data_IF_080841357030
#
_entry.id   IF_080841357030
#
_cell.length_a   1.000
_cell.length_b   1.000
_cell.length_c   1.000
_cell.angle_alpha   90.00
_cell.angle_beta   90.00
_cell.angle_gamma   90.00
#
_symmetry.space_group_name_H-M   'P 1'
#
loop_
_entity.id
_entity.type
_entity.pdbx_description
1 polymer ?
#
# COMPACT_ATOMS: atom_id res chain seq x y z
N UNK A 1 4.25 -1.04 -7.07
CA UNK A 1 6.17 -0.77 -7.49
C UNK A 1 6.33 -1.78 -8.77
N UNK A 2 5.67 -2.87 -9.10
CA UNK A 2 6.27 -3.88 -10.17
C UNK A 2 5.47 -3.18 -11.58
N UNK A 3 4.52 -2.33 -11.68
CA UNK A 3 4.14 -2.08 -12.96
C UNK A 3 5.20 -1.09 -13.38
N UNK A 4 5.93 0.09 -12.43
CA UNK A 4 6.59 1.00 -12.69
C UNK A 4 8.15 0.37 -13.34
N UNK A 5 8.82 -0.74 -12.72
CA UNK A 5 9.71 -1.88 -13.08
C UNK A 5 9.32 -2.63 -13.88
N UNK A 6 8.12 -3.33 -14.23
CA UNK A 6 7.97 -3.72 -15.69
C UNK A 6 8.07 -2.97 -17.22
N UNK A 7 7.37 -1.49 -16.45
CA UNK A 7 7.76 -0.69 -17.81
C UNK A 7 9.35 -0.01 -17.92
N UNK A 8 10.40 -0.06 -16.96
CA UNK A 8 11.27 -0.05 -16.77
C UNK A 8 12.27 -1.05 -17.36
N UNK A 9 12.08 -2.44 -16.90
CA UNK A 9 12.92 -3.26 -17.20
C UNK A 9 12.26 -3.95 -19.11
N UNK A 10 10.87 -4.02 -19.23
CA UNK A 10 10.48 -4.62 -20.46
C UNK A 10 9.73 -3.53 -21.47
N UNK A 11 10.68 -2.01 -21.44
CA UNK A 11 9.91 -0.96 -22.44
C UNK A 11 9.47 -1.29 -23.98
N UNK A 12 9.62 -2.46 -24.54
CA UNK A 12 9.66 -2.72 -25.95
C UNK A 12 7.91 -3.56 -25.53
N UNK A 13 7.85 -4.34 -24.61
CA UNK A 13 5.90 -4.89 -24.45
C UNK A 13 5.71 -4.01 -23.47
N UNK A 14 5.43 -3.08 -22.39
CA UNK A 14 5.09 -2.11 -21.57
C UNK A 14 4.69 -0.87 -22.17
N UNK A 15 3.62 -0.52 -23.12
CA UNK A 15 3.59 1.03 -23.63
C UNK A 15 3.60 1.96 -22.51
N UNK A 16 3.14 1.49 -21.26
CA UNK A 16 3.22 2.80 -20.53
C UNK A 16 2.96 1.83 -18.71
N UNK A 17 2.78 2.67 -17.46
CA UNK A 17 2.38 2.25 -16.80
C UNK A 17 2.16 3.15 -15.28
N UNK A 18 0.81 2.83 -15.01
CA UNK A 18 0.58 3.67 -13.76
C UNK A 18 0.66 3.00 -12.65
N UNK A 19 1.47 3.66 -11.73
CA UNK A 19 2.62 3.58 -10.18
C UNK A 19 1.77 4.09 -8.99
N UNK A 20 0.48 3.49 -8.60
CA UNK A 20 0.06 4.09 -7.49
C UNK A 20 0.42 3.86 -6.31
N UNK A 21 0.84 4.91 -5.54
CA UNK A 21 1.24 3.85 -4.30
C UNK A 21 2.62 3.50 -3.97
N UNK A 22 3.39 3.54 -4.62
CA UNK A 22 4.61 2.83 -4.96
C UNK A 22 5.94 3.34 -4.69
N UNK A 23 5.79 2.82 -3.42
CA UNK A 23 7.41 3.10 -2.60
C UNK A 23 8.99 2.88 -3.02
N UNK A 24 8.99 3.15 -4.90
CA UNK A 24 9.99 2.50 -5.24
C UNK A 24 11.59 3.28 -4.55
N UNK A 25 11.23 3.79 -4.17
CA UNK A 25 12.35 5.18 -3.44
C UNK A 25 12.57 4.77 -1.75
N UNK A 26 11.81 3.85 -1.16
CA UNK A 26 12.02 3.72 0.32
C UNK A 26 13.08 2.29 0.72
N UNK A 27 14.03 2.07 -0.25
CA UNK A 27 15.14 0.86 -0.16
C UNK A 27 16.14 1.33 0.25
N UNK A 28 16.88 0.15 0.83
CA UNK A 28 18.62 0.77 1.32
C UNK A 28 19.05 0.86 -0.26
N UNK A 29 20.47 1.43 0.18
CA UNK A 29 21.36 1.64 -0.80
C UNK A 29 20.97 2.72 -2.18
N UNK A 30 19.69 3.25 -2.04
CA UNK A 30 20.00 4.75 -3.06
C UNK A 30 19.95 5.77 -2.66
N UNK A 31 20.42 6.59 -3.47
CA UNK A 31 20.95 8.10 -3.87
C UNK A 31 20.26 8.83 -4.13
N UNK A 32 19.75 9.85 -3.51
CA UNK A 32 19.86 10.25 -2.42
C UNK A 32 19.10 8.97 -1.03
N UNK A 33 19.60 8.90 -0.05
CA UNK A 33 18.86 7.45 0.80
C UNK A 33 17.58 8.04 1.26
N UNK A 34 16.84 7.01 1.31
CA UNK A 34 15.29 6.84 1.56
C UNK A 34 15.30 7.23 3.23
N UNK A 35 14.28 8.13 3.41
CA UNK A 35 14.19 8.69 5.23
C UNK A 35 13.25 7.52 5.59
N UNK A 36 13.73 6.89 6.65
CA UNK A 36 13.62 5.78 7.47
C UNK A 36 12.11 6.23 8.49
N UNK A 37 12.46 7.66 8.49
CA UNK A 37 11.05 8.10 9.41
C UNK A 37 9.74 8.86 8.68
N UNK A 38 9.73 8.60 7.36
CA UNK A 38 8.67 9.04 6.66
C UNK A 38 7.62 8.71 6.35
N UNK A 39 7.30 7.13 7.03
CA UNK A 39 6.03 6.16 7.00
C UNK A 39 5.77 6.94 8.57
N UNK A 40 6.36 6.88 9.43
CA UNK A 40 5.71 7.08 10.92
C UNK A 40 5.11 8.11 11.09
N UNK A 41 6.18 9.54 10.68
CA UNK A 41 5.32 10.66 10.37
C UNK A 41 3.95 11.13 9.70
N UNK A 42 4.12 10.44 8.97
CA UNK A 42 2.69 10.40 8.19
C UNK A 42 1.70 10.14 8.61
N UNK A 43 1.54 9.05 9.15
CA UNK A 43 0.85 7.82 10.20
C UNK A 43 0.46 8.97 11.08
N UNK A 44 1.30 9.84 11.93
CA UNK A 44 1.34 10.75 13.10
C UNK A 44 0.17 11.83 12.02
N UNK A 45 0.77 12.14 11.07
CA UNK A 45 0.12 13.28 10.21
C UNK A 45 -1.37 13.04 10.00
N UNK A 46 -1.63 12.01 9.97
CA UNK A 46 -3.15 11.04 9.89
C UNK A 46 -4.05 11.56 11.30
N UNK A 47 -3.20 11.16 12.07
CA UNK A 47 -3.98 11.60 13.47
C UNK A 47 -4.06 12.65 14.09
N UNK A 48 -3.92 13.56 12.83
CA UNK A 48 -3.64 15.34 13.64
C UNK A 48 -4.88 16.20 13.28
N UNK A 49 -5.36 17.29 13.52
CA UNK A 49 -6.54 18.08 12.92
C UNK A 49 -6.48 18.31 11.13
N UNK A 50 -5.06 17.99 10.47
CA UNK A 50 -4.65 18.75 9.04
C UNK A 50 -5.45 17.46 8.66
N UNK A 51 -5.70 15.85 9.24
CA UNK A 51 -6.16 15.06 8.18
C UNK A 51 -7.66 15.00 8.60
N UNK A 52 -7.86 16.09 9.48
CA UNK A 52 -9.30 15.97 10.25
C UNK A 52 -9.64 15.19 11.48
N UNK A 53 -8.85 14.68 11.98
CA UNK A 53 -9.07 14.27 13.04
C UNK A 53 -8.82 15.08 14.27
N UNK A 54 -9.41 14.30 15.64
CA UNK A 54 -9.27 15.13 16.84
C UNK A 54 -7.69 15.23 17.24
N UNK A 55 -8.72 17.22 17.59
CA UNK A 55 -7.39 17.48 18.24
C UNK A 55 -6.51 16.57 19.29
N UNK A 56 -5.20 16.68 19.40
CA UNK A 56 -4.62 16.07 20.84
C UNK A 56 -4.59 13.82 20.19
N UNK A 57 -4.84 13.67 19.19
CA UNK A 57 -4.65 12.21 19.19
C UNK A 57 -3.81 11.97 19.01
N UNK A 58 -2.13 11.98 18.28
CA UNK A 58 -1.66 11.79 18.46
C UNK A 58 -0.01 12.03 19.81
N UNK A 59 -0.69 13.09 20.74
CA UNK A 59 -0.13 13.25 21.65
C UNK A 59 -0.87 12.54 23.21
N UNK A 60 -1.84 11.86 23.08
CA UNK A 60 -2.76 10.40 23.51
C UNK A 60 -2.38 9.78 23.30
N UNK A 61 -2.03 8.98 21.70
CA UNK A 61 -1.43 7.73 21.02
C UNK A 61 0.16 7.55 22.07
N UNK A 62 1.03 9.06 21.76
CA UNK A 62 2.05 8.97 22.27
C UNK A 62 2.20 8.62 24.27
N UNK A 63 1.49 9.04 24.72
CA UNK A 63 1.34 8.83 26.34
C UNK A 63 1.06 7.39 26.73
N UNK A 64 -0.30 6.82 25.90
CA UNK A 64 -0.54 5.39 26.13
C UNK A 64 -0.07 4.23 25.69
N UNK A 65 1.51 4.37 25.10
CA UNK A 65 2.64 3.85 24.80
C UNK A 65 3.45 3.99 25.87
N UNK A 66 3.05 4.73 26.79
CA UNK A 66 4.33 4.93 27.92
C UNK A 66 3.23 4.05 29.09
N UNK A 67 2.05 4.54 28.92
CA UNK A 67 1.64 3.81 30.42
C UNK A 67 1.12 2.26 29.54
N UNK A 68 1.68 1.93 28.73
CA UNK A 68 1.90 0.40 28.30
C UNK A 68 3.19 -0.36 28.88
N UNK A 69 4.25 1.24 28.66
CA UNK A 69 5.25 0.29 29.39
C UNK A 69 5.60 0.05 30.81
N UNK A 70 4.94 1.17 31.22
CA UNK A 70 5.18 1.69 32.52
C UNK A 70 4.48 0.78 33.33
N UNK A 71 3.27 0.19 32.98
CA UNK A 71 2.13 -0.35 34.05
C UNK A 71 2.72 -1.69 33.86
N UNK A 72 3.31 -2.21 32.32
CA UNK A 72 4.38 -3.27 31.78
C UNK A 72 5.47 -3.85 32.96
N UNK A 73 6.12 -3.00 33.41
CA UNK A 73 6.94 -3.13 34.71
C UNK A 73 6.71 -4.01 35.52
N UNK A 74 5.43 -3.86 36.23
CA UNK A 74 4.91 -4.96 37.16
C UNK A 74 3.98 -5.91 37.20
N UNK A 75 4.07 -6.99 37.68
CA UNK A 75 2.97 -8.07 37.25
C UNK A 75 1.23 -7.23 37.63
N UNK A 76 1.43 -6.55 38.96
CA UNK A 76 0.41 -5.55 38.61
C UNK A 76 -0.22 -4.76 38.12
N UNK A 77 0.90 -4.05 37.15
CA UNK A 77 0.44 -3.19 36.08
C UNK A 77 -0.13 -4.19 35.28
N UNK A 78 1.00 -5.06 34.72
CA UNK A 78 0.16 -6.38 33.41
C UNK A 78 -1.35 -6.44 33.60
N UNK A 79 -1.65 -6.96 34.65
CA UNK A 79 -2.76 -7.25 35.19
C UNK A 79 -3.53 -6.38 35.02
N UNK A 80 -3.51 -4.33 35.19
CA UNK A 80 -4.29 -3.62 34.70
C UNK A 80 -4.15 -3.19 33.43
N UNK A 81 -3.17 -3.10 32.93
CA UNK A 81 -2.97 -3.35 31.12
C UNK A 81 -3.59 -4.03 30.43
N UNK A 82 -3.50 -5.80 31.07
CA UNK A 82 -4.54 -6.80 30.49
C UNK A 82 -6.00 -6.19 30.15
N UNK A 83 -6.85 -5.97 31.69
CA UNK A 83 -7.92 -5.35 31.36
C UNK A 83 -8.25 -4.43 30.34
N UNK A 84 -7.59 -3.37 30.64
CA UNK A 84 -7.34 -1.89 30.16
C UNK A 84 -7.53 -2.35 28.85
N UNK A 85 -6.84 -2.96 27.81
CA UNK A 85 -6.92 -3.47 26.67
C UNK A 85 -7.67 -4.20 26.26
N UNK A 86 -8.62 -4.92 26.93
CA UNK A 86 -9.38 -6.19 26.42
C UNK A 86 -8.83 -7.60 26.69
N UNK A 87 -7.70 -7.80 26.95
CA UNK A 87 -7.20 -8.85 26.17
C UNK A 87 -7.61 -10.30 26.54
N UNK A 88 -7.73 -11.25 25.29
CA UNK A 88 -8.12 -11.97 25.93
C UNK A 88 -7.43 -12.87 27.29
N UNK A 89 -7.87 -13.98 28.11
CA UNK A 89 -7.41 -14.72 28.81
C UNK A 89 -6.16 -15.48 28.49
N UNK A 90 -6.19 -16.11 27.26
CA UNK A 90 -4.64 -16.66 26.54
C UNK A 90 -3.55 -15.81 26.15
N UNK A 91 -4.37 -14.62 25.64
CA UNK A 91 -3.52 -13.67 25.31
C UNK A 91 -2.08 -13.27 26.19
N UNK A 92 -0.77 -13.74 25.99
CA UNK A 92 0.22 -13.55 27.07
C UNK A 92 0.29 -12.11 27.55
N UNK A 93 1.05 -11.93 28.50
CA UNK A 93 1.21 -10.44 29.22
C UNK A 93 1.68 -10.38 30.46
N UNK A 94 3.00 -11.45 30.14
CA UNK A 94 3.52 -12.22 31.49
C UNK A 94 4.96 -11.43 31.65
N UNK A 95 5.43 -11.16 30.63
CA UNK A 95 6.83 -10.16 30.68
C UNK A 95 6.74 -8.84 30.52
N UNK A 96 8.04 -8.39 29.84
CA UNK A 96 8.40 -7.34 28.83
C UNK A 96 8.69 -7.34 27.67
N UNK A 97 8.97 -8.65 27.39
CA UNK A 97 8.70 -9.47 25.57
C UNK A 97 7.31 -9.62 25.22
N UNK A 98 6.60 -9.86 25.94
CA UNK A 98 5.03 -9.99 25.71
C UNK A 98 4.07 -8.52 25.46
N UNK A 99 4.98 -7.66 26.51
CA UNK A 99 4.30 -6.06 26.49
C UNK A 99 4.65 -5.37 25.40
N UNK A 100 6.02 -5.86 25.19
CA UNK A 100 6.85 -5.25 23.64
C UNK A 100 5.65 -5.17 22.32
N UNK A 101 5.78 -6.72 22.39
CA UNK A 101 5.24 -7.76 21.19
C UNK A 101 3.33 -7.24 20.59
N UNK A 102 3.19 -6.75 22.32
CA UNK A 102 1.39 -6.36 22.41
C UNK A 102 1.69 -4.88 21.74
N UNK A 103 2.27 -3.86 22.06
CA UNK A 103 2.51 -2.90 21.36
C UNK A 103 2.88 -2.90 20.14
N UNK A 104 3.84 -3.63 19.61
CA UNK A 104 3.88 -3.63 18.03
C UNK A 104 2.78 -3.93 17.43
N UNK A 105 2.47 -5.14 18.14
CA UNK A 105 0.22 -5.44 17.64
C UNK A 105 -0.59 -3.98 17.44
N UNK A 106 -0.68 -3.36 18.52
CA UNK A 106 -1.20 -2.59 18.27
C UNK A 106 -0.85 -1.78 17.46
N UNK A 107 0.53 -1.03 17.25
CA UNK A 107 0.95 -0.21 16.63
C UNK A 107 0.66 -0.55 14.91
N UNK A 108 0.80 -1.57 14.70
CA UNK A 108 0.38 -2.55 13.19
C UNK A 108 -1.08 -1.97 13.24
N UNK A 109 -1.94 -1.96 13.85
CA UNK A 109 -3.04 -1.39 13.14
C UNK A 109 -3.16 -0.01 12.86
N UNK A 110 -2.35 0.69 13.70
CA UNK A 110 -2.59 2.45 13.66
C UNK A 110 -2.26 2.42 12.20
N UNK A 111 -0.89 1.53 11.78
CA UNK A 111 -0.33 1.83 10.50
C UNK A 111 -1.75 1.37 9.45
N UNK A 112 -1.76 0.08 9.63
CA UNK A 112 -3.07 -0.55 8.59
C UNK A 112 -4.19 0.46 8.43
N UNK A 113 -4.53 1.11 9.71
CA UNK A 113 -6.01 2.05 9.35
C UNK A 113 -5.52 3.25 8.83
N UNK A 114 -4.07 4.11 8.78
CA UNK A 114 -3.76 5.28 8.00
C UNK A 114 -3.43 4.73 6.47
N UNK A 115 -3.60 3.50 6.30
CA UNK A 115 -3.15 2.75 4.65
C UNK A 115 -5.03 3.05 4.65
N UNK A 116 -5.61 2.45 5.13
CA UNK A 116 -7.12 2.17 4.77
C UNK A 116 -7.99 3.44 4.90
N UNK A 117 -7.63 4.97 4.96
CA UNK A 117 -8.03 6.15 5.41
C UNK A 117 -8.88 7.19 4.42
N UNK A 118 -10.15 6.00 4.07
CA UNK A 118 -10.66 6.55 2.57
C UNK A 118 -11.82 7.15 3.04
N UNK A 119 -12.67 7.77 2.28
CA UNK A 119 -13.78 8.36 2.19
C UNK A 119 -14.90 7.84 2.51
N UNK A 120 -14.82 6.88 2.48
CA UNK A 120 -15.98 5.65 2.36
C UNK A 120 -15.69 4.66 3.42
N UNK A 121 -16.90 3.64 3.70
CA UNK A 121 -16.38 2.40 4.18
C UNK A 121 -16.03 1.45 3.15
N UNK A 122 -14.96 0.56 3.95
CA UNK A 122 -14.18 -0.71 2.87
C UNK A 122 -13.34 -1.30 4.00
N UNK A 123 -13.75 -2.35 2.87
CA UNK A 123 -13.15 -4.11 3.66
C UNK A 123 -12.15 -4.24 2.99
N UNK A 124 -11.21 -3.23 2.55
CA UNK A 124 -9.94 -3.67 1.36
C UNK A 124 -8.37 -3.84 2.46
N UNK A 125 -8.71 -3.05 3.29
CA UNK A 125 -7.12 -3.22 3.94
C UNK A 125 -7.43 -4.16 5.09
N UNK A 126 -8.58 -4.59 5.77
CA UNK A 126 -8.71 -6.00 6.55
C UNK A 126 -9.00 -7.45 5.51
N UNK A 127 -8.66 -7.08 3.96
CA UNK A 127 -8.92 -8.39 2.79
C UNK A 127 -10.03 -9.14 2.94
N UNK A 128 -11.45 -7.84 3.67
CA UNK A 128 -12.68 -8.69 3.50
C UNK A 128 -12.74 -8.97 4.59
N UNK A 129 -12.04 -9.47 6.00
CA UNK A 129 -12.31 -9.49 7.22
C UNK A 129 -13.68 -8.85 8.19
N UNK A 130 -13.45 -7.76 7.24
CA UNK A 130 -14.61 -6.96 8.15
C UNK A 130 -14.65 -5.47 7.09
N UNK A 131 -15.51 -4.62 7.77
CA UNK A 131 -15.22 -3.42 7.14
C UNK A 131 -15.19 -2.04 7.81
N UNK A 132 -13.91 -0.93 7.60
CA UNK A 132 -13.60 0.11 7.91
C UNK A 132 -14.54 0.89 7.43
N UNK A 133 -14.81 1.92 8.70
CA UNK A 133 -15.48 2.92 8.65
C UNK A 133 -15.32 3.61 7.90
N UNK A 134 -15.55 5.19 7.18
CA UNK A 134 -15.40 5.97 6.21
C UNK A 134 -14.16 6.91 7.67
N UNK A 135 -13.12 7.40 7.10
CA UNK A 135 -11.84 7.75 7.41
C UNK A 135 -11.61 6.90 9.14
N UNK A 136 -11.31 5.70 9.19
CA UNK A 136 -11.09 5.14 10.27
C UNK A 136 -10.08 5.58 11.36
N UNK A 137 -8.86 6.60 10.53
CA UNK A 137 -7.95 7.68 11.69
C UNK A 137 -9.13 8.42 12.49
N UNK A 138 -10.13 9.18 11.85
CA UNK A 138 -10.57 9.91 12.67
C UNK A 138 -11.75 9.44 13.84
N UNK A 139 -12.28 8.42 13.69
CA UNK A 139 -12.92 7.47 14.53
C UNK A 139 -12.43 7.13 15.76
N UNK A 140 -10.99 6.25 15.56
CA UNK A 140 -10.07 5.77 16.39
C UNK A 140 -9.61 7.17 17.09
N UNK A 141 -9.00 8.35 16.31
CA UNK A 141 -8.96 9.67 17.20
C UNK A 141 -9.76 9.98 18.59
N UNK A 142 -10.95 10.09 17.84
CA UNK A 142 -12.08 10.22 19.08
C UNK A 142 -12.25 9.72 19.47
N UNK A 143 -11.91 8.26 19.56
CA UNK A 143 -12.07 7.43 20.47
C UNK A 143 -10.67 7.62 22.15
N UNK A 144 -9.45 8.14 21.21
CA UNK A 144 -8.34 8.70 22.06
C UNK A 144 -8.89 9.98 23.12
N UNK A 145 -9.45 10.66 21.97
CA UNK A 145 -9.90 11.86 22.70
C UNK A 145 -10.84 11.95 24.12
N UNK A 146 -11.83 10.85 23.44
CA UNK A 146 -12.33 10.73 24.59
C UNK A 146 -11.82 10.19 26.30
N UNK A 147 -10.92 8.81 25.54
CA UNK A 147 -9.74 8.70 26.48
C UNK A 147 -9.24 9.83 27.70
N UNK A 148 -8.85 10.66 26.68
CA UNK A 148 -8.06 11.86 27.09
C UNK A 148 -9.35 13.34 27.77
N UNK A 149 -10.34 13.10 27.91
CA UNK A 149 -11.57 14.14 28.12
C UNK A 149 -11.26 14.35 29.54
N UNK A 150 -11.03 13.94 30.28
CA UNK A 150 -10.30 14.18 31.62
C UNK A 150 -9.55 14.89 32.18
N UNK A 151 -9.36 15.57 33.03
CA UNK A 151 -8.19 16.58 33.43
C UNK A 151 -7.35 15.86 33.53
N UNK A 152 -7.35 14.61 34.42
CA UNK A 152 -6.16 13.88 34.36
C UNK A 152 -6.58 12.18 34.18
N UNK A 153 -6.55 12.18 32.68
CA UNK A 153 -6.52 10.79 32.22
C UNK A 153 -5.87 9.42 32.80
N UNK A 154 -6.48 8.39 33.76
CA UNK A 154 -5.60 7.52 33.76
C UNK A 154 -4.84 6.87 32.51
N UNK A 155 -3.67 6.50 33.29
CA UNK A 155 -3.00 5.18 32.27
C UNK A 155 -3.85 3.81 31.71
N UNK A 156 -5.03 3.24 32.47
CA UNK A 156 -5.51 2.51 31.96
C UNK A 156 -7.03 3.11 30.93
N UNK A 157 -7.93 4.44 31.07
CA UNK A 157 -8.13 5.00 30.21
C UNK A 157 -7.31 4.82 28.72
N UNK A 158 -6.31 5.46 28.82
CA UNK A 158 -5.21 5.71 27.54
C UNK A 158 -5.58 4.44 26.99
N UNK A 159 -5.01 3.40 27.46
CA UNK A 159 -5.16 1.70 26.93
C UNK A 159 -6.18 1.72 26.53
N UNK A 160 -7.48 1.47 27.01
CA UNK A 160 -8.98 1.44 26.58
C UNK A 160 -8.83 2.37 25.46
N UNK A 161 -8.77 3.68 25.31
CA UNK A 161 -8.89 4.56 23.85
C UNK A 161 -8.08 3.67 22.66
N UNK A 162 -6.86 3.57 23.26
CA UNK A 162 -5.85 2.54 21.89
C UNK A 162 -6.45 1.28 21.91
N UNK A 163 -6.73 0.38 22.70
CA UNK A 163 -7.50 -1.00 22.32
C UNK A 163 -8.89 -0.71 21.34
N UNK A 164 -9.77 0.17 21.69
CA UNK A 164 -10.50 0.70 21.12
C UNK A 164 -10.25 0.95 19.45
N UNK A 165 -8.93 1.65 19.55
CA UNK A 165 -8.54 2.43 17.84
C UNK A 165 -7.90 0.93 17.00
N UNK A 166 -7.26 0.35 17.88
CA UNK A 166 -6.38 -1.07 17.44
C UNK A 166 -8.20 -1.76 16.93
N UNK A 167 -8.90 -2.07 17.81
CA UNK A 167 -10.50 -2.60 17.40
C UNK A 167 -10.77 -2.36 16.14
N UNK A 168 -10.52 -1.10 15.66
CA UNK A 168 -11.31 -0.62 13.95
C UNK A 168 -11.25 -1.89 13.36
N UNK A 169 -9.63 -2.22 13.09
CA UNK A 169 -8.99 -3.23 12.51
C UNK A 169 -8.84 -4.83 12.79
N UNK A 170 -8.42 -4.65 13.87
CA UNK A 170 -8.55 -6.64 14.41
C UNK A 170 -9.86 -6.69 14.92
N UNK A 171 -10.98 -6.05 15.31
CA UNK A 171 -12.61 -6.67 15.39
C UNK A 171 -12.96 -5.73 14.53
N UNK A 172 -12.79 -5.45 13.09
CA UNK A 172 -13.49 -4.62 12.12
C UNK A 172 -14.83 -5.21 12.06
N UNK A 173 -15.68 -6.87 12.32
CA UNK A 173 -16.56 -7.52 12.08
C UNK A 173 -16.98 -7.27 13.42
N UNK A 174 -16.80 -6.98 14.66
CA UNK A 174 -17.44 -6.86 16.22
C UNK A 174 -17.85 -7.96 16.79
N UNK A 175 -17.19 -8.55 16.27
CA UNK A 175 -17.70 -10.18 16.99
C UNK A 175 -16.56 -11.04 17.81
N UNK A 176 -15.65 -10.33 18.27
CA UNK A 176 -14.62 -10.52 18.86
C UNK A 176 -14.65 -9.93 20.66
N UNK A 177 -14.87 -11.04 21.39
CA UNK A 177 -15.45 -10.68 22.61
C UNK A 177 -13.80 -10.03 23.76
N UNK A 178 -12.48 -10.48 22.81
CA UNK A 178 -11.24 -9.77 23.20
C UNK A 178 -10.58 -9.76 22.16
N UNK A 179 -9.15 -9.27 22.44
CA UNK A 179 -8.53 -8.89 21.62
C UNK A 179 -7.23 -9.99 22.09
N UNK A 180 -6.29 -10.36 20.90
CA UNK A 180 -5.55 -11.56 21.02
C UNK A 180 -4.69 -10.99 20.13
N UNK A 181 -3.42 -10.76 20.73
CA UNK A 181 -2.13 -10.00 19.85
C UNK A 181 -1.37 -11.09 19.04
N UNK A 182 -1.33 -12.24 19.63
CA UNK A 182 -1.31 -13.45 18.87
C UNK A 182 -1.50 -13.49 17.43
N UNK A 183 -3.08 -13.33 17.59
CA UNK A 183 -3.45 -13.26 16.26
C UNK A 183 -3.28 -12.15 15.60
N UNK A 184 -3.38 -12.38 14.24
CA UNK A 184 -3.76 -11.07 13.20
C UNK A 184 -5.38 -10.87 12.95
N UNK A 185 -5.51 -10.12 11.81
CA UNK A 185 -7.46 -9.51 11.82
C UNK A 185 -7.83 -10.82 11.87
N UNK A 186 -7.51 -11.59 10.31
CA UNK A 186 -7.89 -12.76 9.59
C UNK A 186 -6.83 -13.61 9.08
N UNK A 187 -7.17 -14.82 8.89
CA UNK A 187 -6.18 -15.80 8.03
C UNK A 187 -5.52 -15.37 6.67
N UNK A 188 -6.39 -14.34 6.14
CA UNK A 188 -6.01 -14.04 4.81
C UNK A 188 -4.98 -12.54 5.07
N UNK A 189 -5.40 -11.62 6.19
CA UNK A 189 -4.26 -11.20 6.33
C UNK A 189 -3.27 -11.55 6.92
N UNK A 190 -2.78 -13.03 7.86
CA UNK A 190 -1.76 -13.56 8.10
C UNK A 190 -0.85 -14.01 6.91
N UNK A 191 -1.83 -14.56 6.41
CA UNK A 191 -1.14 -15.38 5.19
C UNK A 191 -0.50 -13.89 3.86
N UNK A 192 -0.99 -12.83 4.27
CA UNK A 192 -0.61 -11.58 3.28
C UNK A 192 0.43 -11.18 3.86
N UNK A 193 0.44 -10.90 5.42
CA UNK A 193 2.25 -11.19 6.08
C UNK A 193 2.91 -11.56 6.09
N UNK A 194 2.63 -12.85 5.95
CA UNK A 194 4.08 -13.89 6.18
C UNK A 194 4.65 -13.90 4.56
N UNK A 195 3.49 -13.60 3.85
CA UNK A 195 4.38 -13.83 2.01
C UNK A 195 4.94 -12.13 1.65
N UNK A 196 4.52 -11.47 2.81
CA UNK A 196 5.31 -9.92 2.19
C UNK A 196 6.68 -9.97 3.17
N UNK A 197 6.71 -10.70 4.72
CA UNK A 197 7.70 -10.75 5.16
C UNK A 197 8.91 -11.23 4.91
N UNK A 198 8.76 -12.63 4.01
CA UNK A 198 9.68 -13.19 2.99
C UNK A 198 10.61 -12.52 2.29
N UNK A 199 9.75 -11.98 1.39
CA UNK A 199 9.97 -10.94 0.52
C UNK A 199 10.80 -9.64 1.15
N UNK A 200 10.30 -9.19 2.15
CA UNK A 200 11.19 -8.09 2.86
C UNK A 200 12.40 -8.69 3.44
N UNK A 201 12.86 -9.76 4.01
CA UNK A 201 13.67 -10.43 4.40
C UNK A 201 14.67 -11.32 3.23
N UNK A 202 14.06 -10.80 2.12
CA UNK A 202 15.01 -11.46 0.59
C UNK A 202 15.67 -9.97 0.24
N UNK A 203 14.44 -9.76 -0.44
CA UNK A 203 14.59 -8.69 -1.71
C UNK A 203 14.51 -7.00 -1.44
N UNK A 204 13.45 -6.95 -0.48
CA UNK A 204 12.48 -5.89 -0.44
C UNK A 204 12.97 -5.31 1.09
N UNK A 205 14.10 -4.68 1.24
CA UNK A 205 14.90 -4.86 2.22
C UNK A 205 14.68 -2.73 2.58
N UNK A 206 13.71 -2.40 3.36
CA UNK A 206 13.01 -0.96 3.50
C UNK A 206 13.59 -0.29 4.73
N UNK A 207 14.43 0.56 5.09
CA UNK A 207 14.50 1.23 6.03
C UNK A 207 13.19 1.32 6.15
N UNK A 208 12.84 1.29 7.83
CA UNK A 208 11.83 2.02 8.82
C UNK A 208 12.64 2.06 9.93
N UNK A 209 12.08 3.70 10.65
CA UNK A 209 12.37 4.17 12.09
C UNK A 209 11.20 4.92 12.65
N UNK A 210 11.14 4.80 14.26
CA UNK A 210 10.43 5.89 14.91
C UNK A 210 11.26 6.51 15.70
N UNK A 211 10.94 7.70 16.06
CA UNK A 211 11.76 8.59 16.87
C UNK A 211 11.46 8.97 18.56
N UNK A 212 9.90 8.41 18.44
CA UNK A 212 9.27 9.22 19.00
C UNK A 212 9.02 10.64 19.56
N UNK A 213 9.58 11.24 18.64
CA UNK A 213 9.88 13.14 18.79
C UNK A 213 8.73 13.46 17.37
N UNK A 214 9.31 13.15 16.40
CA UNK A 214 8.57 13.79 15.30
C UNK A 214 7.13 13.00 14.63
N UNK A 215 7.34 11.47 15.13
CA UNK A 215 5.99 10.65 15.07
C UNK A 215 5.40 10.37 16.59
N UNK A 216 3.98 9.64 16.65
CA UNK A 216 3.33 9.40 17.98
C UNK A 216 3.71 8.53 18.40
N UNK A 217 4.50 7.30 17.88
CA UNK A 217 4.96 6.12 18.52
C UNK A 217 6.01 6.64 19.57
N UNK A 218 6.87 4.80 20.02
CA UNK A 218 7.82 4.70 20.81
C UNK A 218 9.17 4.57 20.16
N UNK A 219 10.48 5.08 20.59
CA UNK A 219 11.72 5.15 19.73
C UNK A 219 11.92 4.06 19.09
N UNK A 220 11.88 3.46 18.22
CA UNK A 220 12.60 2.38 17.18
C UNK A 220 13.68 2.88 16.08
N UNK A 221 14.82 2.96 16.48
CA UNK A 221 16.06 3.25 15.67
C UNK A 221 15.98 2.20 14.53
N UNK A 222 16.05 2.06 13.38
CA UNK A 222 16.32 1.81 12.29
C UNK A 222 17.76 0.91 12.80
N UNK A 223 18.04 -0.68 12.81
CA UNK A 223 18.90 -1.45 12.86
C UNK A 223 18.81 -2.70 12.15
N UNK A 224 19.87 -2.67 10.66
CA UNK A 224 20.03 -3.84 9.77
C UNK A 224 20.04 -5.35 10.32
N UNK A 225 21.30 -4.79 11.70
CA UNK A 225 21.47 -6.27 12.23
C UNK A 225 20.13 -7.06 12.92
N UNK A 226 19.39 -5.89 13.67
CA UNK A 226 18.25 -6.50 14.18
C UNK A 226 16.99 -7.28 13.65
N UNK A 227 17.35 -6.16 12.29
CA UNK A 227 16.07 -6.86 11.40
C UNK A 227 16.96 -8.16 10.42
N UNK A 228 18.14 -8.05 10.24
CA UNK A 228 18.76 -9.22 9.56
C UNK A 228 18.48 -10.93 10.51
N UNK A 229 18.80 -10.22 11.89
CA UNK A 229 18.62 -11.26 12.63
C UNK A 229 17.44 -12.37 12.62
N UNK A 230 16.09 -11.23 12.76
CA UNK A 230 14.65 -11.83 12.46
C UNK A 230 14.54 -11.75 11.55
N UNK A 231 15.24 -11.99 10.39
CA UNK A 231 14.72 -12.59 8.79
C UNK A 231 15.87 -14.41 9.08
N UNK A 232 16.43 -14.49 9.86
CA UNK A 232 17.42 -15.27 10.07
C UNK A 232 16.70 -16.55 10.98
N UNK A 233 15.65 -16.01 12.04
CA UNK A 233 15.65 -16.62 13.04
C UNK A 233 14.12 -16.80 12.52
N UNK A 234 13.23 -15.96 11.88
CA UNK A 234 11.86 -16.77 11.41
C UNK A 234 12.17 -17.39 9.53
N UNK A 235 12.55 -17.12 9.04
CA UNK A 235 13.02 -18.05 7.83
C UNK A 235 14.59 -18.36 7.28
N UNK A 236 15.27 -18.81 8.26
CA UNK A 236 16.56 -18.72 7.51
C UNK A 236 17.15 -18.31 6.47
N UNK A 237 16.79 -17.00 6.07
CA UNK A 237 17.56 -16.11 5.38
C UNK A 237 18.48 -14.88 5.75
N UNK A 238 18.82 -14.55 4.83
CA UNK A 238 19.41 -13.26 5.04
C UNK A 238 19.11 -11.78 3.74
N UNK A 239 18.68 -10.46 4.40
CA UNK A 239 18.31 -9.71 3.62
C UNK A 239 19.52 -9.17 2.46
N UNK A 240 19.17 -9.39 1.18
CA UNK A 240 20.26 -8.71 0.25
C UNK A 240 20.39 -7.67 0.32
N UNK A 241 21.58 -7.35 0.56
CA UNK A 241 22.54 -6.02 0.53
C UNK A 241 21.73 -4.93 -0.71
N UNK A 242 21.45 -3.60 -1.16
CA UNK A 242 21.17 -3.12 -1.99
C UNK A 242 20.52 -3.91 -3.30
N UNK A 243 19.69 -4.66 -2.97
CA UNK A 243 19.34 -5.59 -4.11
C UNK A 243 18.40 -4.55 -4.85
N UNK A 244 17.48 -4.30 -4.49
CA UNK A 244 16.62 -3.21 -5.08
C UNK A 244 16.89 -2.33 -6.01
N UNK A 245 17.68 -1.17 -5.08
CA UNK A 245 18.28 -0.47 -5.87
C UNK A 245 19.67 -0.89 -6.68
N UNK A 246 19.72 -1.84 -6.57
CA UNK A 246 20.76 -2.25 -7.64
C UNK A 246 20.14 -3.04 -9.22
N UNK A 247 19.03 -3.65 -8.60
CA UNK A 247 17.89 -4.04 -9.63
C UNK A 247 17.32 -2.79 -10.70
N UNK A 248 17.00 -2.36 -9.98
CA UNK A 248 15.69 -1.41 -10.18
C UNK A 248 16.94 -0.19 -10.54
N UNK A 249 17.88 0.37 -10.10
CA UNK A 249 18.42 1.56 -10.11
C UNK A 249 18.08 3.08 -9.89
N UNK A 250 17.06 2.47 -9.07
CA UNK A 250 16.79 3.96 -8.40
C UNK A 250 16.21 5.46 -8.57
N UNK A 251 16.58 6.77 -8.27
CA UNK A 251 16.94 7.80 -8.58
C UNK A 251 17.39 8.20 -10.33
N UNK A 252 18.18 7.00 -10.68
CA UNK A 252 18.91 6.98 -11.54
C UNK A 252 18.19 6.66 -13.04
N UNK A 253 17.54 5.28 -12.84
CA UNK A 253 16.85 4.59 -13.83
C UNK A 253 15.48 5.55 -13.83
N UNK A 254 14.78 6.19 -12.58
CA UNK A 254 14.03 6.38 -12.66
C UNK A 254 13.91 8.04 -13.68
N UNK A 255 14.63 8.74 -13.69
CA UNK A 255 15.26 9.79 -14.30
C UNK A 255 15.14 9.43 -15.94
N UNK A 256 15.54 8.57 -16.53
CA UNK A 256 15.66 7.62 -17.51
C UNK A 256 14.59 7.24 -18.14
N UNK A 257 13.33 6.96 -17.04
CA UNK A 257 12.27 6.30 -17.16
C UNK A 257 11.20 7.17 -18.01
N UNK A 258 10.32 6.34 -18.88
CA UNK A 258 9.49 7.09 -19.78
C UNK A 258 8.13 6.42 -19.46
N UNK A 259 6.73 7.29 -19.88
CA UNK A 259 5.58 6.69 -20.12
C UNK A 259 5.07 6.11 -18.45
N UNK A 260 5.46 6.64 -17.14
CA UNK A 260 5.22 6.69 -15.86
C UNK A 260 4.27 7.49 -15.30
N UNK A 261 3.42 6.86 -14.95
CA UNK A 261 2.56 8.18 -13.64
C UNK A 261 2.21 7.46 -12.78
N UNK A 262 2.84 8.33 -11.67
CA UNK A 262 3.14 7.86 -10.31
C UNK A 262 1.90 8.77 -9.41
N UNK A 263 1.12 8.30 -8.88
CA UNK A 263 0.31 8.61 -8.22
C UNK A 263 0.18 8.25 -6.46
N UNK A 264 0.26 9.56 -5.32
CA UNK A 264 0.51 8.94 -4.20
C UNK A 264 -0.64 9.18 -3.07
N UNK A 265 -1.51 9.08 -2.23
CA UNK A 265 -2.06 9.26 -1.43
C UNK A 265 -1.74 10.61 -0.66
N UNK A 266 -2.09 12.07 -0.30
CA UNK A 266 -1.64 12.62 0.72
C UNK A 266 -1.64 11.69 2.55
N UNK A 267 -2.71 11.24 2.87
CA UNK A 267 -2.99 10.04 3.98
C UNK A 267 -2.14 9.18 3.72
N UNK A 268 -1.55 8.13 2.66
CA UNK A 268 -0.62 7.40 2.39
C UNK A 268 0.89 6.87 3.16
N UNK A 269 0.92 6.52 4.48
CA UNK A 269 2.04 6.39 4.57
C UNK A 269 3.57 6.34 3.84
N UNK A 270 2.58 5.51 2.81
CA UNK A 270 4.00 4.81 1.97
C UNK A 270 4.09 6.20 0.81
N UNK A 271 3.58 7.25 0.84
CA UNK A 271 4.25 8.08 0.23
C UNK A 271 5.47 9.24 0.08
N UNK A 272 5.89 8.64 1.05
CA UNK A 272 7.18 8.99 1.93
C UNK A 272 8.37 8.26 1.06
N UNK A 273 8.28 7.25 0.27
CA UNK A 273 9.13 6.49 -0.30
C UNK A 273 8.90 6.85 -1.85
N UNK A 274 7.56 7.51 -2.48
CA UNK A 274 6.94 7.21 -3.80
C UNK A 274 8.00 8.42 -4.35
N UNK A 275 7.73 8.28 -5.46
CA UNK A 275 8.29 9.60 -6.18
C UNK A 275 7.74 10.77 -6.38
N UNK A 276 7.83 11.74 -5.64
CA UNK A 276 6.93 13.01 -6.08
C UNK A 276 8.57 14.17 -5.34
N UNK A 277 8.81 15.58 -6.10
CA UNK A 277 7.66 15.63 -7.00
C UNK A 277 8.15 14.98 -8.07
N UNK A 278 7.59 15.50 -9.56
CA UNK A 278 8.03 15.08 -11.10
C UNK A 278 9.44 15.19 -11.40
N UNK A 279 10.31 13.61 -12.09
CA UNK A 279 12.26 13.68 -12.06
C UNK A 279 12.03 14.41 -13.13
N UNK A 280 11.45 13.84 -14.49
CA UNK A 280 11.93 14.19 -15.57
C UNK A 280 10.43 14.17 -16.67
N UNK A 281 10.90 14.53 -17.78
CA UNK A 281 9.57 15.12 -18.37
C UNK A 281 9.35 13.32 -19.23
N UNK A 282 9.64 12.35 -18.89
CA UNK A 282 8.80 10.94 -18.98
C UNK A 282 8.39 10.48 -18.07
N UNK A 283 8.38 11.05 -16.44
CA UNK A 283 7.64 10.42 -15.38
C UNK A 283 6.39 11.89 -15.59
N UNK A 284 5.29 11.43 -14.90
CA UNK A 284 4.29 12.01 -14.29
C UNK A 284 3.83 12.13 -12.61
N UNK A 285 4.33 12.68 -11.95
CA UNK A 285 4.21 12.19 -10.45
C UNK A 285 2.95 13.11 -9.93
N UNK A 286 2.23 12.84 -8.93
CA UNK A 286 0.73 13.57 -8.21
C UNK A 286 1.10 13.31 -7.01
N UNK A 287 0.90 13.83 -6.30
CA UNK A 287 0.35 13.82 -4.48
C UNK A 287 -1.16 14.06 -4.41
N UNK A 288 -2.21 13.08 -4.27
CA UNK A 288 -3.72 13.29 -4.20
C UNK A 288 -3.51 13.89 -2.63
N UNK A 289 -4.23 14.79 -2.96
CA UNK A 289 -5.36 15.58 -0.79
C UNK A 289 -6.32 14.46 -0.99
N UNK A 290 -6.03 14.67 0.62
CA UNK A 290 -7.18 13.77 1.58
C UNK A 290 -7.48 12.31 1.10
N UNK A 291 -6.13 11.68 0.12
CA UNK A 291 -6.77 10.28 -0.21
C UNK A 291 -5.70 9.40 0.47
N UNK A 292 -6.10 8.04 0.94
CA UNK A 292 -5.23 7.06 1.34
C UNK A 292 -4.22 6.19 0.27
N UNK A 293 -4.11 5.11 0.78
CA UNK A 293 -2.84 4.02 -0.12
C UNK A 293 -3.80 3.55 -0.91
N UNK A 294 -3.86 4.35 -2.48
CA UNK A 294 -3.72 4.19 -3.75
C UNK A 294 -5.57 4.19 -4.26
N UNK A 295 -6.21 5.25 -3.47
CA UNK A 295 -7.45 5.31 -4.01
C UNK A 295 -8.22 5.56 -5.19
N UNK A 296 -7.01 6.04 -5.99
CA UNK A 296 -7.52 6.13 -7.35
C UNK A 296 -7.50 4.56 -8.11
N UNK A 297 -7.09 3.63 -7.44
CA UNK A 297 -7.19 2.76 -8.25
C UNK A 297 -8.56 1.95 -7.74
N UNK A 298 -9.41 2.48 -6.55
CA UNK A 298 -10.18 1.47 -5.97
C UNK A 298 -11.54 2.21 -6.84
N UNK A 299 -12.42 1.15 -6.82
CA UNK A 299 -13.86 1.26 -7.45
C UNK A 299 -14.57 3.00 -7.30
N UNK A 300 -14.85 3.62 -8.30
CA UNK A 300 -15.69 4.61 -8.51
C UNK A 300 -16.83 4.37 -7.57
N UNK A 301 -16.99 5.74 -6.69
CA UNK A 301 -17.85 5.71 -5.81
C UNK A 301 -18.05 6.99 -5.09
N UNK A 302 -19.62 7.36 -4.92
CA UNK A 302 -19.92 8.49 -4.85
C UNK A 302 -19.40 9.70 -3.72
N UNK A 303 -18.96 8.77 -2.80
CA UNK A 303 -17.74 9.77 -1.78
C UNK A 303 -16.22 10.15 -2.33
N UNK A 304 -16.61 9.45 -3.67
CA UNK A 304 -15.23 9.86 -4.10
C UNK A 304 -14.73 11.69 -4.37
N UNK A 305 -13.61 12.32 -3.76
CA UNK A 305 -13.33 13.34 -3.51
C UNK A 305 -12.75 14.09 -5.12
N UNK A 306 -12.92 15.41 -5.14
CA UNK A 306 -12.50 15.92 -6.65
C UNK A 306 -11.79 15.57 -7.22
N UNK A 307 -10.42 15.50 -5.87
CA UNK A 307 -8.77 15.57 -6.37
C UNK A 307 -8.67 14.06 -7.34
N UNK A 308 -9.48 12.79 -6.46
CA UNK A 308 -8.87 11.74 -6.83
C UNK A 308 -9.67 11.72 -8.30
N UNK A 309 -11.16 12.32 -8.37
CA UNK A 309 -11.90 11.81 -9.85
C UNK A 309 -11.21 12.52 -10.40
N UNK A 310 -10.21 13.81 -10.37
CA UNK A 310 -9.27 14.79 -11.48
C UNK A 310 -8.23 13.70 -11.51
N UNK A 311 -7.39 13.08 -10.80
CA UNK A 311 -6.34 12.16 -10.83
C UNK A 311 -6.74 11.16 -12.09
N UNK A 312 -7.82 10.55 -11.61
CA UNK A 312 -8.16 9.36 -12.67
C UNK A 312 -8.35 9.84 -14.14
N UNK A 313 -8.96 11.27 -13.97
CA UNK A 313 -9.09 11.45 -15.39
C UNK A 313 -7.42 11.43 -15.87
N UNK A 314 -6.61 12.33 -15.61
CA UNK A 314 -5.51 12.25 -15.69
C UNK A 314 -4.70 11.42 -16.24
N UNK A 315 -4.55 10.06 -15.26
CA UNK A 315 -4.24 8.40 -15.75
C UNK A 315 -5.05 8.18 -17.21
N UNK A 316 -6.41 8.30 -17.10
CA UNK A 316 -6.84 7.71 -18.61
C UNK A 316 -6.23 8.53 -19.12
N UNK A 317 -6.20 9.94 -19.62
CA UNK A 317 -5.55 10.70 -20.98
C UNK A 317 -3.81 10.58 -20.88
N UNK A 318 -3.60 10.24 -19.73
CA UNK A 318 -1.69 9.21 -20.20
C UNK A 318 -2.22 8.29 -20.77
N UNK A 319 -2.94 7.17 -20.40
CA UNK A 319 -3.08 5.80 -20.57
C UNK A 319 -3.28 6.06 -22.49
N UNK A 320 -4.20 6.40 -22.99
CA UNK A 320 -5.09 6.78 -24.06
C UNK A 320 -3.85 7.42 -25.07
N UNK A 321 -2.94 8.54 -23.83
CA UNK A 321 -1.40 8.96 -25.21
C UNK A 321 -0.89 7.84 -25.38
N UNK A 322 -0.37 7.25 -24.43
CA UNK A 322 0.27 6.11 -24.48
C UNK A 322 0.02 5.19 -25.84
N UNK A 323 -1.13 4.79 -25.78
CA UNK A 323 -1.68 3.96 -27.01
C UNK A 323 -1.59 4.47 -28.02
N UNK A 324 -1.95 5.60 -28.30
CA UNK A 324 -1.84 6.34 -29.24
C UNK A 324 -0.72 6.46 -30.41
N UNK A 325 0.34 6.82 -29.23
CA UNK A 325 1.99 6.94 -29.63
C UNK A 325 2.21 5.79 -30.31
N UNK A 326 2.01 4.37 -29.31
CA UNK A 326 1.97 3.19 -30.04
C UNK A 326 1.88 2.71 -31.29
N UNK A 327 0.39 3.00 -31.31
CA UNK A 327 -0.31 2.85 -32.89
C UNK A 327 0.39 3.55 -34.10
N UNK A 328 0.77 4.90 -33.90
CA UNK A 328 1.08 5.62 -34.38
C UNK A 328 2.32 5.09 -35.42
N UNK A 329 3.35 4.71 -34.08
CA UNK A 329 4.66 3.99 -34.08
C UNK A 329 4.78 2.96 -35.05
N UNK A 330 3.61 1.57 -35.22
CA UNK A 330 3.04 0.56 -35.66
C UNK A 330 2.89 1.06 -37.13
N UNK A 331 2.24 1.90 -37.14
CA UNK A 331 1.53 2.08 -38.82
C UNK A 331 2.74 2.72 -39.60
N UNK A 332 3.87 3.48 -38.85
CA UNK A 332 4.69 4.25 -39.64
C UNK A 332 5.27 2.96 -40.32
N UNK A 333 6.01 1.86 -39.44
CA UNK A 333 6.66 1.36 -39.86
C UNK A 333 6.49 0.48 -40.66
N UNK A 334 4.88 0.07 -41.02
CA UNK A 334 4.16 -0.84 -42.22
C UNK A 334 3.82 0.55 -43.03
N UNK A 335 4.07 1.58 -43.17
CA UNK A 335 4.21 2.33 -44.32
C UNK A 335 5.89 2.47 -44.60
N UNK A 336 6.80 2.02 -44.34
CA UNK A 336 8.26 2.22 -44.67
C UNK A 336 8.22 0.75 -45.19
N UNK A 337 8.05 0.06 -44.67
CA UNK A 337 8.16 -1.54 -45.32
C UNK A 337 6.70 -1.57 -46.53
N UNK A 338 5.83 -0.54 -46.65
CA UNK A 338 5.70 -0.71 -47.83
C UNK A 338 6.51 0.47 -49.21
N UNK A 339 7.04 1.29 -48.42
CA UNK A 339 7.92 1.68 -49.52
C UNK A 339 9.39 0.91 -50.32
N UNK A 340 9.66 0.42 -49.92
CA UNK A 340 10.75 -0.84 -49.58
C UNK A 340 9.64 -2.11 -50.35
N UNK A 341 10.03 -1.75 -51.89
CA UNK A 341 9.06 -3.08 -52.91
C UNK A 341 8.74 -4.40 -52.50
N UNK A 342 7.53 -4.72 -53.29
CA UNK A 342 7.11 -5.79 -52.99
C UNK A 342 8.34 -7.31 -52.63
N UNK A 343 8.23 -7.71 -52.01
CA UNK A 343 8.85 -9.24 -51.84
C UNK A 343 7.81 -9.93 -52.18
N UNK A 344 7.70 -10.95 -53.11
CA UNK A 344 6.60 -11.66 -53.62
C UNK A 344 6.21 -12.55 -51.95
N UNK A 345 5.02 -12.89 -51.22
CA UNK A 345 4.14 -13.58 -50.83
C UNK A 345 2.86 -13.70 -51.21
N UNK A 346 2.46 -15.30 -51.38
CA UNK A 346 0.80 -15.35 -52.07
C UNK A 346 0.01 -15.28 -51.06
N UNK A 347 -1.09 -15.13 -51.38
CA UNK A 347 -2.56 -14.49 -50.56
C UNK A 347 -2.85 -15.55 -49.60
N UNK A 348 -3.33 -14.94 -48.36
CA UNK A 348 -4.05 -15.75 -47.46
C UNK A 348 -5.26 -14.94 -46.91
N UNK A 349 -6.37 -15.62 -46.55
CA UNK A 349 -7.50 -15.30 -46.55
C UNK A 349 -7.86 -13.97 -45.60
N UNK A 350 -9.00 -13.34 -46.42
CA UNK A 350 -10.34 -12.68 -45.48
C UNK A 350 -11.36 -13.16 -45.11
N UNK A 351 -11.13 -13.43 -43.40
CA UNK A 351 -12.29 -13.37 -42.03
C UNK A 351 -13.32 -11.65 -42.30
N UNK A 352 -14.49 -11.96 -42.68
CA UNK A 352 -15.41 -10.58 -41.99
C UNK A 352 -15.86 -11.11 -40.82
N UNK A 353 -15.69 -10.21 -39.91
CA UNK A 353 -16.92 -10.22 -38.93
C UNK A 353 -17.49 -8.96 -38.30
N UNK A 354 -18.69 -8.85 -38.21
CA UNK A 354 -19.11 -7.92 -37.67
C UNK A 354 -18.93 -7.83 -36.23
N UNK A 355 -18.77 -6.20 -35.77
CA UNK A 355 -19.27 -5.78 -34.40
C UNK A 355 -19.18 -4.26 -34.14
N UNK A 356 -20.43 -3.63 -33.96
CA UNK A 356 -20.15 -2.58 -32.58
C UNK A 356 -19.58 -1.12 -32.45
N UNK A 357 -19.84 -0.03 -33.20
CA UNK A 357 -19.62 1.38 -33.26
C UNK A 357 -19.47 1.70 -31.86
N UNK A 358 -18.53 2.12 -31.00
CA UNK A 358 -18.45 3.18 -29.94
C UNK A 358 -17.16 3.98 -30.00
N UNK A 359 -17.02 5.09 -31.40
CA UNK A 359 -16.13 5.78 -30.95
C UNK A 359 -16.93 6.90 -31.61
N UNK A 360 -17.33 8.34 -30.98
CA UNK A 360 -17.83 9.51 -31.76
C UNK A 360 -16.67 10.32 -32.72
N UNK A 361 -17.15 10.89 -33.71
CA UNK A 361 -16.80 10.99 -34.92
C UNK A 361 -15.08 11.89 -35.02
N UNK A 362 -14.35 11.56 -36.30
CA UNK A 362 -13.47 12.07 -36.70
C UNK A 362 -12.48 12.11 -37.08
N UNK A 363 -11.89 10.62 -36.64
CA UNK A 363 -10.14 10.28 -37.33
C UNK A 363 -9.97 8.62 -37.60
N UNK A 364 -10.16 9.11 -39.45
CA UNK A 364 -9.72 7.65 -39.49
C UNK A 364 -8.51 7.32 -39.52
N UNK A 365 -8.51 6.28 -38.90
CA UNK A 365 -7.28 5.19 -38.02
C UNK A 365 -7.35 4.16 -39.54
N UNK A 366 -6.45 2.99 -39.24
CA UNK A 366 -6.48 1.94 -40.11
C UNK A 366 -7.06 1.23 -39.12
N UNK A 367 -8.04 0.34 -39.89
CA UNK A 367 -8.49 -1.24 -38.70
C UNK A 367 -7.87 -2.03 -37.96
N UNK A 368 -6.48 -2.00 -38.27
CA UNK A 368 -5.63 -2.99 -38.33
C UNK A 368 -5.45 -2.60 -36.53
N UNK A 369 -5.11 -1.66 -36.04
CA UNK A 369 -4.92 -1.58 -34.66
C UNK A 369 -6.12 -1.33 -33.82
N UNK A 370 -7.62 -1.74 -34.10
CA UNK A 370 -9.05 -1.26 -33.05
C UNK A 370 -9.54 -2.78 -32.74
N UNK A 371 -9.11 -3.90 -33.22
CA UNK A 371 -9.31 -5.29 -33.03
C UNK A 371 -8.41 -6.04 -33.94
N UNK A 372 -7.67 -7.28 -32.88
CA UNK A 372 -8.13 -7.16 -31.53
C UNK A 372 -6.18 -6.56 -30.98
N UNK A 373 -6.65 -5.63 -30.26
CA UNK A 373 -5.24 -5.31 -29.49
C UNK A 373 -5.70 -5.79 -28.19
N UNK A 374 -5.36 -7.48 -27.79
CA UNK A 374 -5.46 -7.64 -26.34
C UNK A 374 -5.02 -6.55 -25.88
N UNK A 375 -5.77 -5.22 -25.18
CA UNK A 375 -5.60 -4.52 -24.35
C UNK A 375 -5.55 -5.50 -23.10
N UNK A 376 -4.92 -6.24 -22.61
CA UNK A 376 -4.36 -6.58 -21.48
C UNK A 376 -4.00 -5.33 -21.21
N UNK A 377 -4.79 -4.37 -20.48
CA UNK A 377 -4.62 -3.97 -19.03
C UNK A 377 -4.69 -4.96 -18.29
N UNK A 378 -3.10 -5.78 -17.87
CA UNK A 378 -3.15 -6.47 -16.89
C UNK A 378 -3.08 -5.01 -16.08
N UNK A 379 -4.11 -5.07 -15.13
CA UNK A 379 -4.16 -4.45 -13.55
C UNK A 379 -3.60 -5.39 -13.02
N UNK A 380 -1.63 -5.26 -13.01
CA UNK A 380 -1.28 -6.13 -11.93
C UNK A 380 -1.36 -4.47 -10.76
N UNK A 381 -2.55 -5.29 -10.44
CA UNK A 381 -2.42 -4.74 -8.87
C UNK A 381 -2.06 -5.88 -7.93
N UNK A 382 -0.81 -5.81 -8.34
CA UNK A 382 0.02 -6.12 -7.20
C UNK A 382 0.32 -5.53 -5.65
N UNK A 383 -1.20 -5.64 -5.67
CA UNK A 383 -1.61 -5.47 -3.90
C UNK A 383 -0.35 -6.45 -2.96
N UNK A 384 -0.38 -5.43 -2.14
CA UNK A 384 0.27 -6.57 -1.06
C UNK A 384 -0.25 -7.90 -0.46
N UNK A 385 -1.88 -7.57 -0.89
CA UNK A 385 -2.80 -8.87 -0.78
C UNK A 385 -2.82 -9.35 -2.17
N UNK A 386 -2.57 -10.03 -3.07
CA UNK A 386 -3.51 -10.76 -4.35
C UNK A 386 -2.32 -11.94 -4.47
N UNK A 387 -1.97 -13.21 -4.23
CA UNK A 387 -2.17 -14.27 -4.85
C UNK A 387 -3.81 -14.85 -4.53
N UNK A 388 -4.59 -14.86 -4.41
CA UNK A 388 -6.19 -15.24 -4.67
C UNK A 388 -6.77 -14.91 -5.84
N UNK A 389 -7.25 -16.15 -6.57
CA UNK A 389 -7.98 -16.06 -7.73
C UNK A 389 -7.40 -16.20 -9.18
N UNK A 390 -6.44 -16.86 -10.08
CA UNK A 390 -7.20 -17.18 -10.96
C UNK A 390 -6.51 -18.60 -10.97
N UNK A 391 -7.27 -19.65 -11.69
CA UNK A 391 -7.17 -21.30 -11.89
C UNK A 391 -8.16 -22.06 -10.79
N UNK A 392 -9.60 -21.70 -11.15
CA UNK A 392 -10.08 -23.18 -11.09
C UNK A 392 -10.46 -23.76 -12.44
N UNK A 393 -10.28 -24.57 -13.23
CA UNK A 393 -10.61 -24.92 -14.24
C UNK A 393 -9.84 -26.66 -14.71
N UNK A 394 -10.09 -27.67 -14.47
CA UNK A 394 -9.53 -28.88 -15.10
C UNK A 394 -8.28 -29.37 -14.47
N UNK A 395 -8.03 -30.05 -13.55
CA UNK A 395 -8.50 -31.99 -13.43
C UNK A 395 -9.18 -32.52 -12.03
N UNK A 396 -9.96 -33.31 -12.71
CA UNK A 396 -10.68 -34.32 -11.88
C UNK A 396 -9.64 -35.23 -11.50
N UNK A 397 -9.26 -36.12 -10.23
CA UNK A 397 -8.93 -37.55 -10.39
C UNK A 397 -8.10 -37.75 -9.47
N UNK A 398 -8.07 -38.17 -8.09
CA UNK A 398 -7.35 -39.33 -6.85
C UNK A 398 -6.45 -39.64 -6.11
N UNK A 399 -7.19 -39.71 -5.19
CA UNK A 399 -5.82 -40.47 -3.96
C UNK A 399 -4.61 -40.31 -4.33
N UNK A 400 -3.80 -40.22 -2.60
CA UNK A 400 -4.05 -40.93 -1.73
C UNK A 400 -3.70 -39.83 -0.18
#
# INVERSE_FOLDING_TARGET
MLAAWMRMKYPGLIAGAVASSAPVLAFEGLHPPADAGSYARIVTFDAGPGAGAAPGCSAAVRRAWRALFELGGSEGGRRMARAALGLCPGAPLDDAADVLATAEWLQSALDYIAMGNFPYESSYITNGGGVLPAFPMRVGCELMAEAVAAPEPTATALLSGLAGFAALFYNASGDLPCLDWTRGANPETDLVALLWDFQSCTEMLMPMSRDGVRDMFWEQPWSRERFAAGCRERFGVEPIRNWAATQWGGHGALRDATNIFFANGEYDPWRGGGVAPTMSQGITSVVIPRAAHHLDLMFSNPNDTAEVKHVRKMQTDHITRWILKHCRRENAKTEDVSREGPRETMPFFQAKSNMVKIFGQGLSYSHACVAPLAVMCVLLVVTCAVLGGIVFGFWNDRSH
#
